data_IF_797176360293
#
_entry.id   IF_797176360293
#
_cell.length_a   1.000
_cell.length_b   1.000
_cell.length_c   1.000
_cell.angle_alpha   90.00
_cell.angle_beta   90.00
_cell.angle_gamma   90.00
#
_symmetry.space_group_name_H-M   'P 1'
#
loop_
_entity.id
_entity.type
_entity.pdbx_description
1 polymer ?
#
# COMPACT_ATOMS: atom_id res chain seq x y z
N UNK A 1 0.65 31.27 -19.11
CA UNK A 1 1.81 30.38 -18.91
C UNK A 1 1.63 29.72 -17.10
N UNK A 2 0.92 28.39 -17.26
CA UNK A 2 1.07 27.53 -15.78
C UNK A 2 1.49 26.06 -16.34
N UNK A 3 2.10 25.95 -16.94
CA UNK A 3 2.60 24.45 -17.68
C UNK A 3 3.28 23.61 -16.75
N UNK A 4 4.57 23.95 -16.53
CA UNK A 4 5.41 23.17 -15.66
C UNK A 4 5.34 22.67 -14.18
N UNK A 5 4.49 23.08 -13.42
CA UNK A 5 4.61 22.80 -12.19
C UNK A 5 3.19 21.99 -11.84
N UNK A 6 1.92 21.86 -13.22
CA UNK A 6 1.15 20.70 -13.24
C UNK A 6 1.65 19.88 -13.49
N UNK A 7 2.74 19.53 -14.63
CA UNK A 7 3.55 18.09 -15.04
C UNK A 7 4.05 17.34 -13.66
N UNK A 8 4.93 18.40 -13.19
CA UNK A 8 5.61 18.21 -11.48
C UNK A 8 5.11 17.18 -11.03
N UNK A 9 3.52 17.89 -10.65
CA UNK A 9 2.67 16.94 -9.77
C UNK A 9 2.26 15.98 -10.10
N UNK A 10 1.43 16.01 -11.32
CA UNK A 10 1.14 15.02 -11.75
C UNK A 10 2.08 13.70 -11.86
N UNK A 11 3.30 13.70 -12.07
CA UNK A 11 4.11 12.88 -11.96
C UNK A 11 4.37 12.15 -10.35
N UNK A 12 4.38 13.40 -9.65
CA UNK A 12 5.00 12.84 -7.74
C UNK A 12 3.35 11.90 -7.63
N UNK A 13 2.38 12.44 -8.28
CA UNK A 13 0.46 11.17 -8.13
C UNK A 13 1.26 10.32 -8.73
N UNK A 14 1.08 9.96 -10.06
CA UNK A 14 1.60 8.60 -10.15
C UNK A 14 2.26 7.85 -9.48
N UNK A 15 4.00 8.61 -9.53
CA UNK A 15 4.91 7.64 -8.34
C UNK A 15 4.43 7.58 -7.27
N UNK A 16 3.38 8.35 -6.44
CA UNK A 16 3.41 8.35 -4.94
C UNK A 16 2.22 6.76 -5.35
N UNK A 17 1.12 6.94 -6.35
CA UNK A 17 0.10 5.66 -6.13
C UNK A 17 0.88 4.26 -6.04
N UNK A 18 1.90 4.81 -7.95
CA UNK A 18 2.60 2.77 -8.15
C UNK A 18 3.25 2.86 -6.50
N UNK A 19 4.03 3.47 -5.34
CA UNK A 19 4.49 3.03 -4.56
C UNK A 19 3.80 2.98 -3.16
N UNK A 20 2.70 3.64 -3.28
CA UNK A 20 1.58 3.01 -1.93
C UNK A 20 1.05 1.56 -2.74
N UNK A 21 0.94 1.13 -3.75
CA UNK A 21 0.29 -0.26 -4.13
C UNK A 21 1.51 -1.49 -3.98
N UNK A 22 2.65 -0.93 -3.83
CA UNK A 22 3.87 -1.86 -3.47
C UNK A 22 4.33 -1.82 -2.49
N UNK A 23 4.20 -1.13 -1.63
CA UNK A 23 4.37 -1.10 -0.17
C UNK A 23 3.02 -1.07 1.01
N UNK A 24 2.16 -1.24 0.52
CA UNK A 24 0.80 -1.89 1.43
C UNK A 24 0.77 -0.61 1.89
N UNK A 25 0.50 0.63 1.74
CA UNK A 25 0.45 1.63 2.41
C UNK A 25 -1.44 1.95 2.47
N UNK A 26 -1.48 3.02 3.60
CA UNK A 26 -3.17 3.99 3.06
C UNK A 26 -2.29 5.29 2.42
N UNK A 27 -3.26 5.51 1.82
CA UNK A 27 -2.51 6.80 1.41
C UNK A 27 -2.17 8.23 2.22
N UNK A 28 -2.81 8.18 2.85
CA UNK A 28 -3.20 9.51 4.28
C UNK A 28 -1.34 9.32 5.35
N UNK A 29 -1.38 7.51 5.29
CA UNK A 29 -0.58 7.27 5.73
C UNK A 29 1.40 6.65 5.50
N UNK A 30 0.98 7.14 3.93
CA UNK A 30 1.96 6.95 3.32
C UNK A 30 3.08 7.91 2.43
N UNK A 31 2.70 9.51 2.78
CA UNK A 31 3.07 10.44 2.25
C UNK A 31 4.28 10.49 2.82
N UNK A 32 4.84 10.64 3.88
CA UNK A 32 6.06 10.56 4.60
C UNK A 32 6.99 9.59 4.47
N UNK A 33 6.80 8.00 4.18
CA UNK A 33 7.18 6.99 3.50
C UNK A 33 7.89 7.47 2.18
N UNK A 34 6.55 7.96 1.65
CA UNK A 34 7.05 7.80 0.42
C UNK A 34 8.23 9.10 0.16
N UNK A 35 8.16 10.22 0.48
CA UNK A 35 8.91 11.41 0.55
C UNK A 35 10.67 10.73 1.32
N UNK A 36 10.52 10.08 2.38
CA UNK A 36 11.64 9.42 2.79
C UNK A 36 12.54 7.99 2.29
N UNK A 37 11.54 7.40 1.59
CA UNK A 37 12.11 6.18 1.31
C UNK A 37 11.50 5.65 0.22
N UNK A 38 10.79 6.18 -0.63
CA UNK A 38 10.52 6.18 -2.29
C UNK A 38 12.00 6.45 -2.82
N UNK A 39 12.67 5.35 -3.81
CA UNK A 39 13.89 5.64 -4.90
C UNK A 39 13.73 6.67 -6.07
N UNK A 40 12.24 6.99 -6.32
CA UNK A 40 11.91 7.82 -7.41
C UNK A 40 11.79 9.19 -6.40
N UNK A 41 11.73 9.61 -5.36
CA UNK A 41 11.33 10.83 -4.63
C UNK A 41 13.12 11.06 -4.04
N UNK A 42 13.61 10.34 -3.82
CA UNK A 42 15.04 10.39 -3.38
C UNK A 42 15.93 11.03 -5.07
N UNK A 43 15.60 9.74 -5.73
CA UNK A 43 16.42 10.97 -6.91
C UNK A 43 15.83 12.02 -7.63
N UNK A 44 14.96 12.88 -7.42
CA UNK A 44 14.20 13.79 -7.78
C UNK A 44 14.75 14.91 -6.77
N UNK A 45 15.29 14.63 -5.43
CA UNK A 45 16.09 15.03 -4.16
C UNK A 45 17.35 15.28 -4.67
N UNK A 46 18.11 14.69 -5.47
CA UNK A 46 19.87 14.20 -5.16
C UNK A 46 20.36 14.89 -5.94
N UNK A 47 20.05 15.88 -6.76
CA UNK A 47 21.13 17.01 -7.33
C UNK A 47 20.71 18.46 -6.77
N UNK A 48 19.67 18.57 -6.02
CA UNK A 48 19.11 19.53 -5.21
C UNK A 48 20.02 20.32 -4.29
N UNK A 49 20.41 21.95 -3.66
CA UNK A 49 21.01 22.12 -2.32
C UNK A 49 20.36 21.70 -1.33
N UNK A 50 20.45 22.42 0.06
CA UNK A 50 19.58 21.72 1.03
C UNK A 50 18.18 22.90 1.24
N UNK A 51 18.33 24.08 0.13
CA UNK A 51 16.84 25.04 0.10
C UNK A 51 16.25 24.19 -0.92
N UNK A 52 16.76 23.99 -1.89
CA UNK A 52 15.90 23.26 -3.45
C UNK A 52 14.94 22.10 -2.50
N UNK A 53 15.59 21.77 -1.77
CA UNK A 53 14.88 20.34 -1.50
C UNK A 53 14.16 20.63 -0.55
N UNK A 54 14.40 21.04 0.56
CA UNK A 54 13.21 21.51 1.73
C UNK A 54 12.13 21.85 0.93
N UNK A 55 11.93 23.03 0.22
CA UNK A 55 11.29 23.61 -0.62
C UNK A 55 9.97 22.34 -1.08
N UNK A 56 10.97 21.79 -2.28
CA UNK A 56 10.29 20.63 -3.31
C UNK A 56 9.53 19.44 -2.24
N UNK A 57 10.23 19.34 -0.97
CA UNK A 57 9.98 17.89 -0.12
C UNK A 57 8.42 18.72 0.76
N UNK A 58 8.16 19.93 1.34
CA UNK A 58 7.67 20.58 1.75
C UNK A 58 5.79 21.25 0.55
N UNK A 59 6.23 21.27 -0.52
CA UNK A 59 5.21 21.65 -1.97
C UNK A 59 4.57 20.15 -2.28
N UNK A 60 5.44 19.35 -1.96
CA UNK A 60 5.20 17.94 -2.22
C UNK A 60 4.67 17.43 -1.26
N UNK A 61 4.99 17.54 0.16
CA UNK A 61 4.01 17.03 1.32
C UNK A 61 2.82 17.12 1.27
N UNK A 62 2.66 18.76 0.86
CA UNK A 62 1.21 19.35 0.90
C UNK A 62 0.39 18.83 -0.04
N UNK A 63 0.90 18.73 -1.31
CA UNK A 63 -0.17 18.37 -2.24
C UNK A 63 -0.46 17.06 -2.00
N UNK A 64 0.74 16.21 -2.00
CA UNK A 64 0.07 14.40 -1.51
C UNK A 64 -0.71 13.88 -0.32
N UNK A 65 -0.89 15.00 1.13
CA UNK A 65 -1.43 15.07 1.81
C UNK A 65 -2.93 15.42 1.44
N UNK A 66 -3.25 16.70 0.57
CA UNK A 66 -4.55 17.17 0.23
C UNK A 66 -4.92 16.09 -0.41
N UNK A 67 -4.30 15.52 -1.69
CA UNK A 67 -4.39 14.04 -2.31
C UNK A 67 -5.58 13.37 -1.64
N UNK A 68 -4.26 12.45 -0.52
CA UNK A 68 -4.88 11.58 -0.02
C UNK A 68 -5.89 11.53 0.70
N UNK A 69 -6.74 13.07 0.81
CA UNK A 69 -7.87 12.91 1.46
C UNK A 69 -8.93 12.94 0.61
N UNK A 70 -8.69 12.65 -0.14
CA UNK A 70 -9.89 12.98 -1.69
C UNK A 70 -10.10 11.80 -1.36
N UNK A 71 -11.62 11.38 -1.39
CA UNK A 71 -12.51 9.91 -1.79
C UNK A 71 -11.93 9.31 -2.70
N UNK A 72 -11.88 10.21 -4.25
CA UNK A 72 -11.71 9.61 -5.35
C UNK A 72 -10.60 8.56 -5.18
N UNK A 73 -9.20 9.39 -4.61
CA UNK A 73 -8.14 8.99 -4.70
C UNK A 73 -7.91 7.47 -3.83
N UNK A 74 -8.38 8.37 -2.74
CA UNK A 74 -8.39 7.01 -1.54
C UNK A 74 -8.83 5.56 -1.90
N UNK A 75 -9.89 5.83 -2.68
CA UNK A 75 -10.68 4.52 -2.91
C UNK A 75 -10.20 3.80 -4.30
N UNK A 76 -8.99 4.08 -5.07
CA UNK A 76 -8.58 3.23 -5.84
C UNK A 76 -7.56 2.36 -5.10
N UNK A 77 -7.00 2.46 -3.74
CA UNK A 77 -6.50 1.56 -3.18
C UNK A 77 -7.05 0.24 -2.19
N UNK A 78 -6.40 -0.90 -2.34
CA UNK A 78 -7.20 -1.40 -1.40
C UNK A 78 -6.97 -1.27 0.55
N UNK A 79 -7.88 -1.58 1.41
CA UNK A 79 -8.14 -1.17 2.47
C UNK A 79 -6.73 -2.16 2.98
N UNK A 80 -5.96 -1.52 4.06
CA UNK A 80 -5.08 -1.54 4.55
C UNK A 80 -5.37 -2.14 6.26
N UNK A 81 -5.11 -3.25 6.75
CA UNK A 81 -5.10 -3.90 7.84
C UNK A 81 -4.42 -3.94 8.60
N UNK A 82 -3.98 -3.93 9.91
CA UNK A 82 -2.94 -3.62 10.51
C UNK A 82 -2.89 -5.68 11.49
N UNK A 83 -2.25 -5.76 12.09
CA UNK A 83 -1.97 -7.06 12.70
C UNK A 83 -0.35 -7.01 13.17
N UNK A 84 -0.22 -8.10 14.42
CA UNK A 84 0.86 -7.96 14.95
C UNK A 84 1.20 -9.69 15.14
N UNK A 85 2.26 -10.09 14.64
CA UNK A 85 2.83 -11.42 14.79
C UNK A 85 2.91 -11.66 16.15
N UNK A 86 3.73 -13.07 16.69
CA UNK A 86 3.85 -13.45 17.98
C UNK A 86 5.56 -12.78 18.34
N UNK A 87 6.17 -12.21 17.76
CA UNK A 87 7.16 -11.50 17.67
C UNK A 87 7.24 -10.30 18.05
N UNK A 88 6.18 -9.63 18.52
CA UNK A 88 5.46 -8.24 18.50
C UNK A 88 6.03 -7.44 17.28
N UNK A 89 6.47 -7.71 16.01
CA UNK A 89 6.15 -6.83 14.56
C UNK A 89 4.70 -6.71 13.87
N UNK A 90 5.02 -5.48 13.67
CA UNK A 90 3.86 -4.86 13.13
C UNK A 90 3.56 -5.52 11.78
N UNK A 91 3.20 -5.56 11.12
CA UNK A 91 2.40 -6.21 9.88
C UNK A 91 1.33 -5.22 9.49
N UNK A 92 1.18 -5.32 7.93
CA UNK A 92 0.39 -4.57 7.39
C UNK A 92 -0.48 -5.76 6.21
N UNK A 93 -1.34 -5.47 6.00
CA UNK A 93 -1.76 -6.69 5.16
C UNK A 93 -2.90 -6.24 4.28
N UNK A 94 -3.09 -6.55 3.45
CA UNK A 94 -4.31 -6.07 2.33
C UNK A 94 -4.97 -7.50 1.58
N UNK A 95 -6.65 -7.58 1.38
CA UNK A 95 -7.10 -8.43 0.81
C UNK A 95 -7.73 -8.04 -0.58
N UNK A 96 -7.43 -9.12 -1.47
CA UNK A 96 -8.37 -8.99 -2.76
C UNK A 96 -9.40 -10.30 -3.05
N UNK A 97 -10.30 -9.95 -3.34
CA UNK A 97 -11.49 -11.41 -2.65
C UNK A 97 -12.13 -11.55 -4.09
N UNK A 98 -12.28 -12.24 -4.71
CA UNK A 98 -12.90 -12.94 -5.55
C UNK A 98 -14.35 -13.77 -5.35
N UNK A 99 -15.39 -13.27 -5.40
CA UNK A 99 -16.89 -13.81 -4.70
C UNK A 99 -17.41 -14.88 -5.80
N UNK A 100 -17.51 -15.73 -5.36
CA UNK A 100 -18.64 -16.87 -6.52
C UNK A 100 -20.30 -16.76 -6.44
N UNK A 101 -20.58 -18.03 -6.63
CA UNK A 101 -22.00 -18.47 -6.17
C UNK A 101 -22.07 -18.88 -4.58
N UNK A 102 -21.04 -20.10 -4.63
CA UNK A 102 -21.38 -20.71 -2.83
C UNK A 102 -19.96 -20.37 -2.62
N UNK A 103 -18.82 -19.95 -3.07
CA UNK A 103 -17.74 -20.11 -2.30
C UNK A 103 -16.86 -18.09 -2.36
N UNK A 104 -16.00 -17.37 -1.74
CA UNK A 104 -15.04 -16.86 -1.71
C UNK A 104 -13.46 -17.15 -2.11
N UNK A 105 -13.04 -16.63 -2.34
CA UNK A 105 -11.68 -16.97 -2.29
C UNK A 105 -10.62 -15.99 -2.15
N UNK A 106 -9.71 -16.18 -1.68
CA UNK A 106 -8.74 -14.93 -1.21
C UNK A 106 -7.18 -14.75 -1.52
N UNK A 107 -6.65 -13.26 -1.54
CA UNK A 107 -5.15 -13.20 -1.67
C UNK A 107 -5.42 -12.18 -0.58
N UNK A 108 -4.61 -12.41 0.77
CA UNK A 108 -3.97 -11.95 1.51
C UNK A 108 -2.39 -11.37 1.23
N UNK A 109 -2.24 -10.43 1.09
CA UNK A 109 -0.62 -9.69 0.85
C UNK A 109 0.21 -9.16 2.06
N UNK A 110 1.17 -9.89 2.51
CA UNK A 110 1.42 -9.02 3.91
C UNK A 110 2.75 -8.10 3.85
N UNK A 111 3.03 -7.94 4.78
CA UNK A 111 4.28 -6.43 4.70
C UNK A 111 4.63 -6.12 5.92
N UNK A 112 5.93 -6.05 6.55
CA UNK A 112 6.35 -5.91 7.42
C UNK A 112 7.67 -4.51 7.31
N UNK A 113 7.32 -3.45 7.89
CA UNK A 113 7.97 -2.51 7.34
C UNK A 113 7.91 -1.98 5.43
N UNK A 114 9.14 -1.68 5.16
CA UNK A 114 9.04 -1.49 3.79
C UNK A 114 9.20 -3.09 3.06
N UNK A 115 9.22 -3.83 3.34
CA UNK A 115 9.47 -5.65 2.96
C UNK A 115 8.41 -6.16 2.48
N UNK A 116 8.34 -6.60 1.62
CA UNK A 116 7.01 -7.59 1.37
C UNK A 116 7.28 -9.00 1.69
N UNK A 117 6.57 -9.36 2.25
CA UNK A 117 6.84 -11.04 3.37
C UNK A 117 6.32 -12.26 2.18
N UNK A 118 5.06 -11.60 1.19
CA UNK A 118 4.24 -12.29 0.30
C UNK A 118 3.08 -12.77 0.62
N UNK A 119 2.26 -13.47 0.11
CA UNK A 119 0.78 -13.64 -0.08
C UNK A 119 0.42 -15.24 0.53
N UNK A 120 -0.75 -14.83 1.31
CA UNK A 120 -1.44 -15.84 2.03
C UNK A 120 -3.06 -15.99 1.17
N UNK A 121 -2.61 -17.08 0.79
CA UNK A 121 -4.28 -17.43 -0.27
C UNK A 121 -5.10 -18.08 0.73
N UNK A 122 -6.20 -17.94 0.30
CA UNK A 122 -7.03 -19.20 1.26
C UNK A 122 -9.27 -18.60 0.23
N UNK A 123 -9.62 -19.88 0.66
CA UNK A 123 -11.30 -20.15 0.41
C UNK A 123 -11.74 -19.93 1.59
N UNK A 124 -13.53 -19.91 1.15
CA UNK A 124 -14.56 -19.95 2.72
C UNK A 124 -15.60 -19.89 1.58
N UNK A 125 -16.51 -20.89 2.14
CA UNK A 125 -18.02 -20.76 1.76
C UNK A 125 -18.72 -20.62 3.07
N UNK A 126 -20.31 -20.30 2.41
CA UNK A 126 -20.98 -19.87 3.73
C UNK A 126 -21.83 -18.54 3.52
N UNK A 127 -22.74 -17.92 4.80
CA UNK A 127 -23.08 -16.39 4.50
C UNK A 127 -21.91 -15.50 3.67
N UNK A 128 -22.46 -14.63 2.33
CA UNK A 128 -21.53 -13.96 1.63
C UNK A 128 -20.95 -12.65 2.69
N UNK A 129 -21.82 -12.35 3.58
CA UNK A 129 -21.82 -10.92 4.40
C UNK A 129 -20.50 -11.17 5.52
N UNK A 130 -19.92 -12.55 5.94
CA UNK A 130 -18.98 -12.87 6.14
C UNK A 130 -17.65 -12.74 5.84
N UNK A 131 -17.46 -13.18 4.27
CA UNK A 131 -16.28 -13.40 4.17
C UNK A 131 -14.95 -12.49 3.94
N UNK A 132 -15.33 -11.28 3.95
CA UNK A 132 -14.23 -10.61 4.45
C UNK A 132 -13.57 -10.87 6.05
N UNK A 133 -14.50 -11.06 6.78
CA UNK A 133 -14.08 -11.39 8.31
C UNK A 133 -13.14 -12.96 8.51
N UNK A 134 -13.80 -13.78 8.00
CA UNK A 134 -13.37 -14.84 7.56
C UNK A 134 -11.90 -15.30 6.86
N UNK A 135 -11.70 -14.14 5.74
CA UNK A 135 -10.62 -13.53 4.96
C UNK A 135 -9.46 -13.20 5.76
N UNK A 136 -10.04 -12.24 6.55
CA UNK A 136 -9.00 -11.33 7.62
C UNK A 136 -8.42 -12.47 8.80
N UNK A 137 -9.58 -13.39 9.50
CA UNK A 137 -9.03 -14.28 10.14
C UNK A 137 -7.92 -15.24 10.13
N UNK A 138 -8.46 -15.85 8.59
CA UNK A 138 -7.31 -16.83 7.95
C UNK A 138 -6.06 -16.08 7.67
N UNK A 139 -6.10 -14.80 7.13
CA UNK A 139 -4.53 -14.34 6.98
C UNK A 139 -3.88 -14.08 8.24
N UNK A 140 -4.68 -13.46 9.37
CA UNK A 140 -4.07 -13.31 10.82
C UNK A 140 -3.74 -14.29 11.07
N UNK A 141 -4.46 -15.66 11.71
CA UNK A 141 -3.95 -16.83 11.55
C UNK A 141 -2.77 -17.50 11.23
N UNK A 142 -2.69 -17.23 9.73
CA UNK A 142 -1.57 -17.73 8.74
C UNK A 142 -0.36 -17.21 9.00
N UNK A 143 0.12 -16.22 9.71
CA UNK A 143 1.47 -15.10 9.94
C UNK A 143 2.41 -15.64 10.52
N UNK A 144 1.74 -16.57 11.46
CA UNK A 144 3.12 -17.06 12.94
C UNK A 144 3.49 -18.52 12.09
N UNK A 145 2.54 -18.94 11.02
CA UNK A 145 2.81 -20.51 10.42
C UNK A 145 3.70 -19.94 9.37
N UNK A 146 4.83 -21.38 9.66
CA UNK A 146 6.14 -21.42 9.12
C UNK A 146 5.11 -21.61 7.48
N UNK A 147 5.79 -21.99 6.57
CA UNK A 147 5.42 -21.33 4.88
C UNK A 147 4.29 -21.34 4.92
N UNK A 148 3.56 -20.56 5.28
CA UNK A 148 2.26 -20.18 5.09
C UNK A 148 1.94 -19.17 4.18
N UNK A 149 3.07 -18.34 4.90
CA UNK A 149 3.12 -16.67 3.63
C UNK A 149 4.13 -17.37 2.50
N UNK A 150 3.63 -17.32 1.29
CA UNK A 150 4.16 -17.68 0.14
C UNK A 150 4.64 -16.22 -0.62
N UNK A 151 6.22 -16.12 -0.98
CA UNK A 151 6.56 -15.24 -1.61
C UNK A 151 6.57 -15.56 -3.26
N UNK A 152 5.31 -14.50 -3.39
CA UNK A 152 5.13 -14.30 -4.94
C UNK A 152 5.49 -12.96 -5.59
N UNK A 153 6.03 -12.11 -6.87
CA UNK A 153 5.84 -11.24 -7.10
C UNK A 153 4.65 -10.36 -7.11
N UNK A 154 5.29 -9.01 -6.34
CA UNK A 154 4.00 -8.17 -6.60
C UNK A 154 3.57 -8.19 -7.63
N UNK A 155 2.15 -8.13 -8.45
CA UNK A 155 1.63 -8.10 -9.35
C UNK A 155 2.52 -6.21 -10.49
N UNK A 156 2.81 -6.62 -11.49
CA UNK A 156 3.07 -5.81 -12.25
C UNK A 156 2.12 -4.77 -12.49
N UNK A 157 1.27 -4.72 -12.82
CA UNK A 157 0.15 -3.80 -12.95
C UNK A 157 -1.17 -4.43 -12.45
N UNK A 158 -1.76 -2.74 -11.45
CA UNK A 158 -2.66 -2.68 -11.44
C UNK A 158 -3.41 -1.69 -11.98
#
# INVERSE_FOLDING_TARGET
MSKPASALFARHEAAFASWIRRNGYAPAEAVEYFLNDSPYFKGETEHLDAQQRAELVEQTRVFLSKLSTENHFAMQFPTVYLCTDKQGRRLRYTITMTIGEDKAEWIGRVWAGSEYLGEVAGSGSGPKANYLALARMHVESQIDCADAIVKRPLPDFW
#
